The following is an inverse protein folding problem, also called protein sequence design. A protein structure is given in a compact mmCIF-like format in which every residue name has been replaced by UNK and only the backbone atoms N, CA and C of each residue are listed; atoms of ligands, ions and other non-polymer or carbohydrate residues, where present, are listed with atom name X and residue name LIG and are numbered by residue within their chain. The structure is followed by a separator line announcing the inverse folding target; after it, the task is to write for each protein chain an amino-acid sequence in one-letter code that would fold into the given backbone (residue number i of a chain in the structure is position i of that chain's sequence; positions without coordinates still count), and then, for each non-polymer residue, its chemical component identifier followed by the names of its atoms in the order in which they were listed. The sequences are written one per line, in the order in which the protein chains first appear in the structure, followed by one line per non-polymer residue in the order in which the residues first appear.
data_IF_739012897082
#
_entry.id   IF_739012897082
#
_cell.length_a   1.000
_cell.length_b   1.000
_cell.length_c   1.000
_cell.angle_alpha   90.00
_cell.angle_beta   90.00
_cell.angle_gamma   90.00
#
_symmetry.space_group_name_H-M   'P 1'
#
loop_
_entity.id
_entity.type
_entity.pdbx_description
1 polymer ?
#
# COMPACT_ATOMS: atom_id res chain seq x y z
N UNK A 1 12.76 -14.41 26.26
CA UNK A 1 12.32 -14.52 25.77
C UNK A 1 12.41 -14.11 25.20
N UNK A 2 12.44 -14.14 24.37
CA UNK A 2 12.04 -14.03 23.46
C UNK A 2 11.44 -13.45 23.02
N UNK A 3 11.43 -13.75 22.89
CA UNK A 3 11.28 -12.93 21.92
C UNK A 3 10.53 -13.05 21.09
N UNK A 4 10.40 -13.32 20.74
CA UNK A 4 10.24 -13.19 20.19
C UNK A 4 9.50 -13.07 19.67
N UNK A 5 9.24 -13.17 19.86
CA UNK A 5 8.48 -12.88 18.89
C UNK A 5 7.52 -12.37 18.66
N UNK A 6 7.03 -12.26 18.33
CA UNK A 6 6.20 -10.73 17.86
C UNK A 6 6.19 -10.41 16.64
N UNK A 7 6.94 -11.06 15.64
CA UNK A 7 6.89 -10.58 14.22
C UNK A 7 5.17 -10.90 13.81
N UNK A 8 4.28 -11.92 14.45
CA UNK A 8 2.73 -12.01 14.11
C UNK A 8 2.15 -11.06 14.23
N UNK A 9 2.55 -9.95 15.51
CA UNK A 9 1.53 -9.18 16.11
C UNK A 9 2.10 -7.93 15.23
N UNK A 10 2.66 -8.03 14.65
CA UNK A 10 3.40 -6.63 14.11
C UNK A 10 3.51 -7.48 12.38
N UNK A 11 2.47 -7.89 12.34
CA UNK A 11 1.87 -8.00 10.56
C UNK A 11 0.39 -7.75 10.20
N UNK A 12 -0.14 -7.45 9.09
CA UNK A 12 -1.59 -7.38 8.60
C UNK A 12 -1.25 -7.97 7.55
N UNK A 13 -2.41 -8.97 7.25
CA UNK A 13 -3.02 -9.34 6.11
C UNK A 13 -3.89 -8.97 5.62
N UNK A 14 -4.59 -8.51 4.29
CA UNK A 14 -5.84 -8.16 3.61
C UNK A 14 -5.77 -8.79 2.44
N UNK A 15 -6.76 -9.34 2.20
CA UNK A 15 -7.36 -10.26 0.87
C UNK A 15 -8.73 -9.46 0.18
N UNK A 16 -8.26 -8.92 -1.59
CA UNK A 16 -9.79 -9.12 -1.87
C UNK A 16 -9.92 -9.62 -3.09
N UNK A 17 -11.27 -10.27 -3.53
CA UNK A 17 -11.11 -10.43 -5.22
C UNK A 17 -11.39 -9.14 -5.60
N UNK A 18 -10.75 -9.25 -6.43
CA UNK A 18 -11.46 -7.33 -7.44
C UNK A 18 -12.12 -8.20 -8.81
N UNK A 19 -12.63 -7.46 -9.86
CA UNK A 19 -13.60 -7.56 -10.81
C UNK A 19 -12.57 -7.08 -12.27
N UNK A 20 -11.01 -7.50 -12.12
CA UNK A 20 -9.91 -7.16 -13.04
C UNK A 20 -8.99 -8.21 -13.33
N UNK A 21 -8.42 -8.48 -14.49
CA UNK A 21 -7.30 -9.27 -14.60
C UNK A 21 -5.77 -8.46 -13.89
N UNK A 22 -5.00 -9.55 -13.09
CA UNK A 22 -4.02 -9.25 -12.89
C UNK A 22 -3.12 -8.35 -13.37
N UNK A 23 -2.93 -7.83 -14.41
CA UNK A 23 -2.30 -6.71 -15.47
C UNK A 23 -3.28 -5.69 -15.28
N UNK A 24 -4.41 -5.57 -15.32
CA UNK A 24 -5.21 -4.22 -15.06
C UNK A 24 -5.09 -3.81 -13.45
N UNK A 25 -5.00 -5.17 -12.62
CA UNK A 25 -4.36 -4.43 -11.42
C UNK A 25 -3.44 -4.15 -10.61
N UNK A 26 -2.18 -4.77 -11.49
CA UNK A 26 -1.06 -4.69 -11.19
C UNK A 26 -0.83 -2.75 -12.00
N UNK A 27 -1.31 -2.58 -12.89
CA UNK A 27 -1.85 -1.31 -13.42
C UNK A 27 -1.92 -0.17 -12.63
N UNK A 28 -2.88 -0.24 -11.51
CA UNK A 28 -3.50 -0.10 -11.06
C UNK A 28 -2.78 0.80 -9.59
N UNK A 29 -1.99 -0.35 -9.27
CA UNK A 29 -0.80 -0.20 -8.07
C UNK A 29 0.72 0.45 -8.84
N UNK A 30 0.86 1.06 -9.97
CA UNK A 30 2.37 1.48 -10.43
C UNK A 30 1.98 2.32 -11.38
N UNK A 31 1.00 2.66 -12.10
CA UNK A 31 0.47 4.03 -12.95
C UNK A 31 -0.12 4.82 -12.23
N UNK A 32 0.93 6.26 -12.14
CA UNK A 32 0.46 7.14 -11.13
C UNK A 32 -0.65 8.23 -11.73
N UNK A 33 -1.47 7.84 -12.49
CA UNK A 33 -2.72 7.71 -12.56
C UNK A 33 -3.97 7.32 -11.95
N UNK A 34 -3.93 6.03 -12.32
CA UNK A 34 -4.65 5.20 -11.64
C UNK A 34 -4.72 5.22 -10.30
N UNK A 35 -3.05 4.75 -9.46
CA UNK A 35 -3.40 4.75 -8.39
C UNK A 35 -3.73 5.79 -7.81
N UNK A 36 -3.61 7.21 -7.75
CA UNK A 36 -4.32 8.43 -7.57
C UNK A 36 -5.36 8.34 -7.25
N UNK A 37 -6.22 7.83 -8.45
CA UNK A 37 -7.52 7.83 -7.86
C UNK A 37 -8.33 6.84 -6.61
N UNK A 38 -7.48 6.18 -6.54
CA UNK A 38 -7.93 4.97 -4.97
C UNK A 38 -7.44 5.04 -4.11
N UNK A 39 -5.98 5.33 -4.09
CA UNK A 39 -4.68 5.23 -2.97
C UNK A 39 -4.98 6.33 -1.78
N UNK A 40 -5.34 7.18 -1.78
CA UNK A 40 -5.91 8.47 -1.26
C UNK A 40 -7.08 8.50 -0.14
N UNK A 41 -7.13 8.46 1.32
CA UNK A 41 -7.90 8.34 1.67
C UNK A 41 -9.02 9.60 1.31
N UNK A 42 -10.14 9.23 1.36
CA UNK A 42 -11.36 10.32 0.88
C UNK A 42 -11.24 11.72 1.26
N UNK A 43 -10.84 11.67 2.88
CA UNK A 43 -10.97 13.03 3.88
C UNK A 43 -9.37 13.79 3.78
N UNK A 44 -8.74 12.94 2.74
CA UNK A 44 -7.79 14.19 2.28
C UNK A 44 -7.12 14.12 0.74
N UNK A 45 -6.13 15.37 0.41
CA UNK A 45 -5.71 15.65 -0.76
C UNK A 45 -4.43 15.05 -1.30
N UNK A 46 -4.66 14.35 -2.15
CA UNK A 46 -3.57 14.39 -2.97
C UNK A 46 -2.79 15.17 -3.63
N UNK A 47 -1.06 15.31 -3.24
CA UNK A 47 -0.51 16.76 -3.41
C UNK A 47 0.11 16.10 -4.59
N UNK A 48 0.66 14.92 -4.83
CA UNK A 48 1.93 14.40 -5.62
C UNK A 48 2.15 13.22 -5.47
N UNK A 49 2.33 12.61 -6.84
CA UNK A 49 2.26 11.28 -6.46
C UNK A 49 3.34 10.64 -7.61
N UNK A 50 4.53 10.44 -6.91
CA UNK A 50 6.00 9.73 -7.95
C UNK A 50 6.38 8.29 -7.75
N UNK A 51 5.88 7.93 -8.42
CA UNK A 51 6.57 6.44 -8.80
C UNK A 51 7.80 5.65 -9.66
N UNK A 52 8.86 6.05 -9.38
CA UNK A 52 9.61 5.32 -10.39
C UNK A 52 10.03 3.36 -10.40
N UNK A 53 8.99 2.49 -10.79
CA UNK A 53 8.58 1.57 -10.92
C UNK A 53 9.60 0.71 -11.59
N UNK A 54 10.51 0.33 -10.78
CA UNK A 54 11.58 -0.94 -11.10
C UNK A 54 12.30 -1.01 -9.83
N UNK A 55 13.08 -2.35 -9.58
CA UNK A 55 13.83 -2.67 -8.61
C UNK A 55 14.78 -1.59 -8.12
N UNK A 56 14.90 -0.89 -6.97
CA UNK A 56 15.52 -0.24 -6.62
C UNK A 56 15.46 1.57 -6.70
N UNK A 57 13.95 1.57 -7.56
CA UNK A 57 13.51 2.89 -7.96
C UNK A 57 12.49 3.33 -6.33
N UNK A 58 12.36 4.76 -6.71
CA UNK A 58 11.86 5.44 -5.06
C UNK A 58 9.93 5.81 -5.88
N UNK A 59 9.51 5.41 -4.65
CA UNK A 59 7.91 6.13 -4.71
C UNK A 59 8.07 6.96 -3.35
N UNK A 60 6.82 7.88 -3.86
CA UNK A 60 6.64 9.27 -2.89
C UNK A 60 5.22 9.56 -3.33
N UNK A 61 4.33 9.55 -2.17
CA UNK A 61 3.20 10.05 -2.44
C UNK A 61 3.19 10.85 -0.96
N UNK A 62 2.80 12.51 -1.71
CA UNK A 62 2.52 13.55 -0.43
C UNK A 62 1.29 13.88 -0.29
N UNK A 63 0.70 14.08 0.97
CA UNK A 63 -0.78 14.38 0.65
C UNK A 63 -1.56 14.89 1.84
N UNK A 64 -2.35 15.85 1.84
CA UNK A 64 -2.80 16.72 2.99
C UNK A 64 -3.99 16.73 3.77
N UNK A 65 -3.67 15.83 5.03
CA UNK A 65 -4.29 15.14 5.94
C UNK A 65 -5.55 15.97 6.87
N UNK A 66 -7.05 15.79 6.88
CA UNK A 66 -7.45 16.33 7.69
C UNK A 66 -7.34 17.97 8.54
N UNK A 67 -6.15 17.53 9.29
CA UNK A 67 -5.34 18.73 10.22
C UNK A 67 -5.13 20.20 9.06
N UNK A 68 -4.90 19.55 8.17
CA UNK A 68 -4.17 20.72 7.38
C UNK A 68 -2.73 20.50 6.78
N UNK A 69 -1.87 19.64 7.73
CA UNK A 69 -0.64 19.14 7.55
C UNK A 69 -0.39 18.17 6.47
N UNK A 70 1.14 17.36 6.14
CA UNK A 70 1.13 17.36 4.89
C UNK A 70 1.54 16.43 5.68
N UNK A 71 1.23 15.07 5.16
CA UNK A 71 2.30 13.90 5.28
C UNK A 71 2.82 13.24 4.27
N UNK A 72 4.31 12.27 4.32
CA UNK A 72 4.66 12.11 3.00
C UNK A 72 5.19 10.56 3.22
N UNK A 73 4.29 10.10 2.62
CA UNK A 73 4.46 8.27 2.14
C UNK A 73 5.75 7.70 1.05
N UNK A 74 6.41 7.11 1.82
CA UNK A 74 7.44 6.82 0.44
C UNK A 74 8.42 5.66 1.03
N UNK A 75 9.11 5.55 -0.04
CA UNK A 75 9.76 4.02 0.21
C UNK A 75 10.49 3.98 -1.31
N UNK A 76 11.16 2.50 -1.05
CA UNK A 76 11.85 1.65 -2.68
C UNK A 76 11.53 0.67 -2.93
N UNK A 77 10.94 0.52 -4.31
CA UNK A 77 10.61 -0.81 -4.59
C UNK A 77 11.52 -2.30 -4.60
N UNK A 78 11.79 -2.91 -3.78
CA UNK A 78 12.46 -4.22 -3.74
C UNK A 78 12.51 -5.05 -5.05
N UNK A 79 10.89 -5.33 -5.54
CA UNK A 79 10.61 -6.27 -6.12
C UNK A 79 9.47 -5.87 -7.15
N UNK A 80 9.99 -5.82 -8.38
CA UNK A 80 9.07 -5.29 -9.85
C UNK A 80 8.36 -6.95 -10.63
N UNK A 81 7.39 -7.47 -10.30
CA UNK A 81 7.45 -9.09 -11.30
C UNK A 81 5.88 -8.90 -11.49
N UNK A 82 5.89 -8.21 -12.74
CA UNK A 82 4.39 -7.87 -13.29
C UNK A 82 3.84 -9.47 -14.05
N UNK A 83 2.46 -9.42 -13.99
CA UNK A 83 1.81 -8.99 -13.33
C UNK A 83 1.16 -9.63 -11.75
N UNK A 84 2.63 -10.45 -11.15
CA UNK A 84 1.87 -11.27 -10.06
C UNK A 84 2.63 -10.64 -8.76
N UNK A 85 3.58 -9.48 -8.88
CA UNK A 85 3.97 -9.64 -7.72
C UNK A 85 4.99 -8.07 -7.12
N UNK A 86 4.50 -7.23 -6.48
CA UNK A 86 4.80 -5.93 -5.98
C UNK A 86 5.44 -6.38 -4.71
N UNK A 87 7.20 -5.87 -4.40
CA UNK A 87 7.34 -5.56 -3.05
C UNK A 87 7.47 -4.04 -3.23
N UNK A 88 7.57 -3.33 -1.94
CA UNK A 88 8.13 -2.00 -1.15
C UNK A 88 8.05 -1.84 -0.05
N UNK A 89 8.89 -0.80 0.27
CA UNK A 89 9.54 -0.82 1.37
C UNK A 89 8.05 1.06 1.97
N UNK A 90 8.14 0.73 2.93
CA UNK A 90 7.11 1.40 3.63
C UNK A 90 7.33 2.66 4.43
N UNK A 91 7.30 3.68 4.36
CA UNK A 91 7.67 4.57 5.65
C UNK A 91 6.53 5.88 5.49
N UNK A 92 6.25 6.61 6.47
CA UNK A 92 5.55 7.74 6.85
C UNK A 92 6.56 9.10 7.43
N UNK A 93 6.46 10.49 6.84
CA UNK A 93 7.23 11.47 6.98
C UNK A 93 6.50 12.36 7.04
N UNK A 94 6.00 13.41 8.61
CA UNK A 94 5.09 14.05 9.35
C UNK A 94 5.78 15.37 9.46
N UNK A 95 4.92 16.40 9.31
CA UNK A 95 5.20 17.71 8.68
C UNK A 95 6.15 18.13 10.30
N UNK A 96 6.29 17.38 11.04
CA UNK A 96 7.21 17.93 12.57
C UNK A 96 8.93 17.36 12.15
N UNK A 97 8.62 16.66 10.92
CA UNK A 97 10.07 16.27 10.98
C UNK A 97 10.09 14.38 11.20
N UNK A 98 9.25 14.06 12.10
CA UNK A 98 9.13 12.34 12.33
C UNK A 98 8.97 11.95 11.22
N UNK A 99 10.02 10.84 11.55
CA UNK A 99 9.87 9.60 10.45
C UNK A 99 9.59 8.25 10.98
N UNK A 100 8.29 7.82 10.16
CA UNK A 100 8.30 5.98 11.09
C UNK A 100 9.47 5.27 10.81
N UNK A 101 9.47 3.89 11.82
CA UNK A 101 10.27 3.26 11.26
C UNK A 101 9.94 2.40 9.94
N UNK A 102 10.99 2.20 9.12
CA UNK A 102 11.04 1.24 7.59
C UNK A 102 9.96 0.47 7.56
N UNK A 103 8.90 0.05 7.19
CA UNK A 103 8.22 -1.36 6.93
C UNK A 103 8.59 -1.48 5.53
N UNK A 104 7.65 -3.55 5.43
CA UNK A 104 7.87 -3.52 3.92
C UNK A 104 5.99 -4.29 3.48
N UNK A 105 5.92 -3.90 2.64
CA UNK A 105 4.71 -4.09 1.95
C UNK A 105 5.01 -5.29 0.53
N UNK A 106 4.25 -6.12 0.59
CA UNK A 106 4.14 -7.20 -0.33
C UNK A 106 2.75 -7.58 -1.01
N UNK A 107 3.09 -7.29 -2.25
CA UNK A 107 1.05 -7.16 -2.50
C UNK A 107 1.50 -8.80 -3.82
N UNK A 108 0.84 -9.70 -3.88
CA UNK A 108 0.33 -10.78 -4.80
C UNK A 108 -0.66 -10.70 -5.16
N UNK A 109 -1.01 -10.74 -6.72
CA UNK A 109 -2.29 -11.22 -7.36
C UNK A 109 -2.17 -12.22 -7.93
N UNK A 110 -3.10 -12.98 -7.60
CA UNK A 110 -3.64 -14.30 -7.97
C UNK A 110 -4.55 -14.42 -9.54
N UNK A 111 -4.55 -14.88 -10.40
CA UNK A 111 -5.46 -14.97 -11.41
C UNK A 111 -6.78 -16.10 -10.85
N UNK A 112 -8.20 -15.41 -10.86
CA UNK A 112 -9.08 -16.28 -10.82
C UNK A 112 -10.15 -16.78 -11.71
N UNK A 113 -10.78 -17.83 -11.53
CA UNK A 113 -12.02 -17.66 -12.54
C UNK A 113 -12.52 -16.66 -13.00
N UNK A 114 -12.97 -16.57 -14.51
CA UNK A 114 -13.61 -15.48 -14.71
C UNK A 114 -12.75 -14.21 -15.17
N UNK A 115 -11.71 -14.10 -15.21
CA UNK A 115 -10.51 -13.62 -15.32
C UNK A 115 -10.36 -11.97 -14.43
N UNK A 116 -10.79 -12.70 -12.89
CA UNK A 116 -10.85 -11.85 -12.02
C UNK A 116 -9.26 -11.99 -11.32
N UNK A 117 -8.97 -11.42 -9.88
CA UNK A 117 -8.03 -11.00 -9.41
C UNK A 117 -8.13 -11.32 -7.77
N UNK A 118 -7.33 -12.39 -7.25
CA UNK A 118 -6.86 -11.94 -5.84
C UNK A 118 -6.13 -11.21 -5.10
N UNK A 119 -6.24 -10.31 -4.53
CA UNK A 119 -4.93 -9.71 -4.31
C UNK A 119 -4.84 -9.55 -2.70
N UNK A 120 -3.72 -10.13 -2.31
CA UNK A 120 -3.35 -10.20 -1.35
C UNK A 120 -2.20 -9.02 -0.87
N UNK A 121 -2.32 -8.02 -0.16
CA UNK A 121 -1.63 -7.15 0.70
C UNK A 121 -1.27 -7.62 2.23
N UNK A 122 0.28 -7.72 1.96
CA UNK A 122 1.14 -8.14 3.73
C UNK A 122 1.66 -6.88 4.02
N UNK A 123 1.38 -6.91 5.32
CA UNK A 123 2.53 -5.53 5.27
C UNK A 123 3.27 -5.95 7.13
N UNK A 124 4.23 -5.97 6.91
CA UNK A 124 5.02 -6.38 8.12
C UNK A 124 6.44 -5.40 8.08
N UNK A 125 6.61 -5.63 9.59
CA UNK A 125 7.81 -4.90 10.07
C UNK A 125 7.08 -4.00 10.88
N UNK A 126 6.18 -3.73 11.73
CA UNK A 126 5.36 -3.22 12.47
C UNK A 126 6.39 -2.65 13.85
N UNK A 127 6.36 -1.67 14.14
CA UNK A 127 7.21 -1.51 15.63
C UNK A 127 6.74 -1.47 16.84
N UNK A 128 4.99 -1.51 17.02
CA UNK A 128 3.91 -1.42 17.54
C UNK A 128 2.84 -1.56 17.51
N UNK A 129 1.93 -2.68 18.57
CA UNK A 129 0.21 -3.21 18.30
C UNK A 129 -0.65 -1.54 17.56
N UNK A 130 0.11 -0.41 18.31
CA UNK A 130 -0.75 1.07 17.40
C UNK A 130 -0.71 0.77 16.49
N UNK A 131 0.44 0.94 15.48
CA UNK A 131 0.76 1.28 14.19
C UNK A 131 0.50 0.13 13.49
N UNK A 132 0.35 -1.04 13.73
CA UNK A 132 -0.46 -2.72 12.76
C UNK A 132 -1.70 -2.11 13.00
N UNK A 133 -2.19 -1.69 14.50
CA UNK A 133 -4.09 -1.57 14.08
C UNK A 133 -3.94 -0.40 13.24
N UNK A 134 -3.19 0.91 13.35
CA UNK A 134 -3.86 1.99 12.53
C UNK A 134 -3.67 1.60 11.24
N UNK A 135 -2.37 1.24 10.42
CA UNK A 135 -2.20 0.87 9.09
C UNK A 135 -3.30 -0.01 8.94
N UNK A 136 -3.51 -0.91 9.12
CA UNK A 136 -4.72 -1.80 8.97
C UNK A 136 -5.94 -0.99 8.65
N UNK A 137 -6.41 -0.16 9.48
CA UNK A 137 -7.53 1.25 9.45
C UNK A 137 -7.69 1.26 8.16
N UNK A 138 -6.31 1.79 7.89
CA UNK A 138 -5.96 2.31 6.88
C UNK A 138 -5.90 1.73 5.09
N UNK A 139 -5.55 0.44 5.15
CA UNK A 139 -5.57 -0.26 3.97
C UNK A 139 -6.84 -0.91 3.82
N UNK A 140 -7.75 -1.38 4.78
CA UNK A 140 -8.84 -1.57 4.88
C UNK A 140 -9.97 -0.58 3.69
N UNK A 141 -9.57 0.33 4.23
CA UNK A 141 -9.85 2.05 3.53
C UNK A 141 -9.92 1.75 1.53
N UNK A 142 -8.19 1.53 1.63
CA UNK A 142 -7.79 1.58 0.18
C UNK A 142 -8.36 0.25 -0.08
N UNK A 143 -8.48 -1.13 -0.05
CA UNK A 143 -8.70 -1.87 -0.49
C UNK A 143 -10.38 -1.56 -0.75
N UNK A 144 -11.23 -1.11 -0.16
CA UNK A 144 -12.46 -0.69 -0.19
C UNK A 144 -12.61 0.25 -1.88
N UNK A 145 -11.84 0.92 -1.61
CA UNK A 145 -11.82 2.27 -2.91
C UNK A 145 -11.12 1.56 -4.47
N UNK A 146 -10.10 0.68 -4.05
CA UNK A 146 -9.28 -0.30 -5.33
C UNK A 146 -10.96 -1.01 -5.63
N UNK A 147 -11.73 -1.70 -5.10
CA UNK A 147 -12.91 -2.30 -5.44
C UNK A 147 -13.37 -1.77 -6.35
N UNK A 148 -13.71 -0.27 -5.72
CA UNK A 148 -14.79 0.82 -6.58
C UNK A 148 -14.28 0.94 -7.80
N UNK A 149 -13.08 0.99 -8.17
CA UNK A 149 -12.21 1.43 -9.08
C UNK A 149 -12.20 0.55 -10.18
N UNK A 150 -12.75 -1.04 -10.30
CA UNK A 150 -13.12 -2.38 -10.72
C UNK A 150 -14.51 -2.51 -10.56
N UNK A 151 -15.19 -2.33 -11.09
CA UNK A 151 -16.88 -2.19 -10.54
C UNK A 151 -17.20 -3.51 -11.49
N UNK A 152 -18.06 -4.21 -10.84
CA UNK A 152 -18.62 -5.32 -11.43
C UNK A 152 -19.30 -5.06 -12.54
#
# INVERSE_FOLDING_TARGET
MNVVLKPAGQELVLTRDLNAAPARVFAAWTDPRQSSVWWVPKDCTLLSCELDVREGGAWRRRMRVPDGSVVTKHGVYREVSPPDRLVFTYNSEYADGRIDPETLVTITLAELAGGRTRLTLRHSGFWDEASRVSHTGGWTGAMERISDFFPA
#
